data_IF_087243808011
#
_entry.id   IF_087243808011
#
_cell.length_a   1.000
_cell.length_b   1.000
_cell.length_c   1.000
_cell.angle_alpha   90.00
_cell.angle_beta   90.00
_cell.angle_gamma   90.00
#
_symmetry.space_group_name_H-M   'P 1'
#
loop_
_entity.id
_entity.type
_entity.pdbx_description
1 polymer ?
#
# COMPACT_ATOMS: atom_id res chain seq x y z
N UNK A 1 8.27 -88.53 -73.40
CA UNK A 1 8.95 -87.23 -73.38
C UNK A 1 7.67 -86.26 -72.62
N UNK A 2 6.70 -85.75 -73.37
CA UNK A 2 6.05 -84.71 -72.99
C UNK A 2 5.55 -84.50 -71.68
N UNK A 3 5.52 -85.43 -70.68
CA UNK A 3 4.83 -85.47 -69.25
C UNK A 3 5.95 -84.86 -68.62
N UNK A 4 7.18 -85.82 -68.92
CA UNK A 4 8.48 -84.92 -67.99
C UNK A 4 8.90 -83.70 -67.89
N UNK A 5 8.94 -82.89 -69.29
CA UNK A 5 8.93 -81.39 -69.60
C UNK A 5 8.13 -80.85 -68.92
N UNK A 6 6.94 -81.09 -68.61
CA UNK A 6 5.80 -80.39 -67.79
C UNK A 6 6.06 -80.26 -66.46
N UNK A 7 6.42 -81.21 -65.99
CA UNK A 7 6.69 -81.67 -64.29
C UNK A 7 8.21 -80.41 -64.05
N UNK A 8 9.28 -80.49 -64.70
CA UNK A 8 10.39 -80.06 -64.89
C UNK A 8 9.89 -78.32 -64.74
N UNK A 9 8.74 -78.07 -66.06
CA UNK A 9 8.36 -76.32 -66.06
C UNK A 9 7.59 -75.91 -64.51
N UNK A 10 6.69 -77.06 -64.19
CA UNK A 10 6.32 -76.60 -62.74
C UNK A 10 7.06 -76.70 -61.33
N UNK A 11 7.90 -77.16 -61.45
CA UNK A 11 8.98 -76.76 -60.48
C UNK A 11 9.90 -75.29 -60.66
N UNK A 12 10.33 -75.26 -61.98
CA UNK A 12 10.80 -73.86 -62.18
C UNK A 12 10.18 -72.96 -61.70
N UNK A 13 8.79 -72.92 -62.34
CA UNK A 13 7.60 -71.79 -62.01
C UNK A 13 7.83 -71.89 -60.13
N UNK A 14 7.31 -73.11 -59.78
CA UNK A 14 7.08 -73.21 -58.06
C UNK A 14 8.15 -72.38 -57.03
N UNK A 15 9.02 -72.95 -57.93
CA UNK A 15 10.79 -72.05 -57.38
C UNK A 15 10.59 -70.69 -57.30
N UNK A 16 10.80 -70.27 -58.87
CA UNK A 16 10.54 -68.99 -59.49
C UNK A 16 9.33 -68.03 -58.51
N UNK A 17 8.84 -68.64 -58.36
CA UNK A 17 7.02 -68.10 -57.70
C UNK A 17 7.55 -67.86 -55.81
N UNK A 18 7.93 -68.84 -55.45
CA UNK A 18 8.81 -69.33 -54.35
C UNK A 18 9.92 -67.90 -53.90
N UNK A 19 11.05 -67.88 -54.89
CA UNK A 19 12.05 -66.74 -54.44
C UNK A 19 11.26 -65.63 -54.64
N UNK A 20 10.11 -65.38 -55.58
CA UNK A 20 9.66 -63.42 -55.73
C UNK A 20 8.70 -63.61 -54.36
N UNK A 21 8.14 -64.49 -54.19
CA UNK A 21 7.45 -64.10 -53.02
C UNK A 21 8.41 -63.92 -51.72
N UNK A 22 9.33 -65.01 -51.75
CA UNK A 22 10.20 -64.46 -50.38
C UNK A 22 10.66 -62.88 -50.47
N UNK A 23 11.36 -62.78 -51.84
CA UNK A 23 11.55 -61.44 -51.78
C UNK A 23 10.93 -60.06 -51.58
N UNK A 24 9.38 -60.54 -51.99
CA UNK A 24 8.44 -59.48 -52.02
C UNK A 24 7.81 -59.36 -50.13
N UNK A 25 8.14 -60.36 -49.70
CA UNK A 25 7.82 -60.45 -48.41
C UNK A 25 8.95 -60.15 -47.21
N UNK A 26 10.06 -60.83 -47.71
CA UNK A 26 11.48 -60.16 -46.74
C UNK A 26 11.99 -59.07 -47.28
N UNK A 27 11.98 -58.42 -48.38
CA UNK A 27 12.32 -57.06 -48.40
C UNK A 27 11.76 -55.82 -47.55
N UNK A 28 10.42 -55.85 -47.26
CA UNK A 28 10.10 -54.97 -46.73
C UNK A 28 9.89 -54.98 -45.32
N UNK A 29 9.98 -55.83 -44.89
CA UNK A 29 10.13 -56.44 -43.37
C UNK A 29 11.48 -55.78 -42.94
N UNK A 30 12.45 -56.24 -44.14
CA UNK A 30 13.65 -56.11 -43.76
C UNK A 30 14.27 -54.29 -43.74
N UNK A 31 13.28 -53.54 -44.29
CA UNK A 31 13.64 -52.13 -44.74
C UNK A 31 12.95 -51.24 -43.54
N UNK A 32 11.76 -51.75 -43.18
CA UNK A 32 11.16 -51.61 -41.78
C UNK A 32 11.65 -51.90 -40.36
N UNK A 33 12.59 -52.63 -40.52
CA UNK A 33 13.16 -53.05 -39.03
C UNK A 33 14.22 -52.31 -39.36
N UNK A 34 15.11 -51.61 -40.79
CA UNK A 34 16.34 -50.70 -40.84
C UNK A 34 15.85 -49.36 -40.15
N UNK A 35 14.51 -49.35 -40.54
CA UNK A 35 14.08 -47.99 -40.63
C UNK A 35 13.50 -47.69 -38.62
N UNK A 36 13.03 -48.37 -38.19
CA UNK A 36 12.62 -48.91 -36.82
C UNK A 36 14.53 -48.45 -35.94
N UNK A 37 15.19 -49.50 -36.58
CA UNK A 37 16.59 -49.18 -35.89
C UNK A 37 17.56 -48.22 -35.75
N UNK A 38 17.12 -47.39 -36.61
CA UNK A 38 17.81 -46.11 -37.27
C UNK A 38 17.13 -45.05 -36.84
N UNK A 39 15.74 -44.64 -36.88
CA UNK A 39 14.77 -44.24 -35.80
C UNK A 39 15.86 -44.18 -34.49
N UNK A 40 15.70 -45.01 -33.80
CA UNK A 40 16.03 -45.33 -32.66
C UNK A 40 17.68 -45.11 -32.09
N UNK A 41 18.49 -45.05 -33.17
CA UNK A 41 19.57 -45.13 -33.12
C UNK A 41 19.93 -43.31 -33.11
N UNK A 42 19.15 -42.83 -33.57
CA UNK A 42 19.42 -41.42 -34.24
C UNK A 42 18.63 -40.54 -33.00
N UNK A 43 18.22 -40.97 -31.84
CA UNK A 43 17.01 -40.55 -31.02
C UNK A 43 18.07 -41.00 -29.85
N UNK A 44 18.60 -41.68 -29.63
CA UNK A 44 19.62 -42.11 -28.79
C UNK A 44 20.74 -41.27 -28.60
N UNK A 45 21.30 -41.14 -29.56
CA UNK A 45 22.39 -39.81 -30.09
C UNK A 45 22.16 -38.88 -29.58
N UNK A 46 21.31 -38.32 -30.14
CA UNK A 46 20.90 -36.74 -29.86
C UNK A 46 20.72 -36.98 -28.32
N UNK A 47 19.57 -37.51 -28.28
CA UNK A 47 19.50 -37.45 -26.15
C UNK A 47 20.42 -37.56 -25.28
N UNK A 48 21.34 -38.27 -25.99
CA UNK A 48 23.17 -38.58 -24.78
C UNK A 48 23.51 -37.04 -25.36
N UNK A 49 23.52 -36.57 -26.61
CA UNK A 49 24.09 -35.38 -26.98
C UNK A 49 23.59 -33.82 -26.05
N UNK A 50 22.23 -33.87 -25.83
CA UNK A 50 21.27 -33.27 -25.21
C UNK A 50 22.01 -33.25 -23.93
N UNK A 51 21.51 -34.63 -22.93
CA UNK A 51 22.32 -35.01 -22.16
C UNK A 51 23.63 -35.09 -21.15
N UNK A 52 23.95 -34.76 -22.08
CA UNK A 52 25.75 -34.53 -21.93
C UNK A 52 26.21 -34.07 -20.52
N UNK A 53 26.98 -34.94 -19.42
CA UNK A 53 26.92 -34.26 -18.47
C UNK A 53 27.61 -32.62 -18.39
N UNK A 54 27.96 -32.18 -19.17
CA UNK A 54 28.43 -30.73 -19.12
C UNK A 54 26.98 -29.94 -18.98
N UNK A 55 26.54 -30.03 -20.49
CA UNK A 55 24.64 -29.47 -20.13
C UNK A 55 24.13 -29.29 -18.78
N UNK A 56 24.37 -30.57 -18.24
CA UNK A 56 23.53 -31.10 -16.87
C UNK A 56 24.67 -29.42 -15.62
N UNK A 57 26.30 -29.63 -15.34
CA UNK A 57 26.38 -28.79 -14.88
C UNK A 57 26.27 -27.42 -14.94
N UNK A 58 26.02 -26.85 -16.37
CA UNK A 58 26.03 -25.70 -16.70
C UNK A 58 23.91 -25.63 -16.28
N UNK A 59 23.22 -26.18 -16.38
CA UNK A 59 21.48 -25.90 -16.19
C UNK A 59 22.09 -25.85 -14.33
N UNK A 60 22.65 -26.97 -13.40
CA UNK A 60 22.69 -26.86 -12.21
C UNK A 60 23.65 -25.40 -11.84
N UNK A 61 24.77 -25.01 -12.56
CA UNK A 61 25.18 -23.26 -12.55
C UNK A 61 23.86 -22.11 -12.69
N UNK A 62 23.08 -22.24 -13.77
CA UNK A 62 22.21 -21.17 -13.71
C UNK A 62 20.88 -21.89 -12.99
N UNK A 63 20.94 -22.50 -11.96
CA UNK A 63 19.94 -22.95 -11.19
C UNK A 63 20.55 -22.15 -10.20
N UNK A 64 21.62 -22.72 -9.66
CA UNK A 64 22.40 -21.64 -8.09
C UNK A 64 22.39 -19.86 -8.11
N UNK A 65 22.72 -19.80 -9.53
CA UNK A 65 22.86 -18.42 -10.11
C UNK A 65 21.48 -17.75 -9.58
N UNK A 66 20.21 -18.76 -10.23
CA UNK A 66 19.23 -18.27 -9.93
C UNK A 66 18.34 -17.76 -8.25
N UNK A 67 18.86 -19.13 -7.37
CA UNK A 67 18.60 -19.03 -6.46
C UNK A 67 18.98 -18.10 -5.84
N UNK A 68 20.72 -17.73 -5.60
CA UNK A 68 21.68 -16.87 -4.93
C UNK A 68 20.88 -15.71 -5.78
N UNK A 69 20.55 -15.40 -6.81
CA UNK A 69 20.15 -13.93 -7.04
C UNK A 69 18.83 -13.68 -6.82
N UNK A 70 17.13 -15.04 -6.52
CA UNK A 70 16.26 -14.25 -5.68
C UNK A 70 16.51 -14.35 -4.25
N UNK A 71 17.31 -15.13 -3.55
CA UNK A 71 17.43 -14.51 -2.02
C UNK A 71 17.88 -13.31 -1.96
N UNK A 72 19.38 -12.90 -2.81
CA UNK A 72 19.57 -11.76 -2.89
C UNK A 72 18.35 -10.55 -2.59
N UNK A 73 17.47 -10.73 -4.18
CA UNK A 73 16.65 -9.99 -4.18
C UNK A 73 15.83 -9.64 -3.30
N UNK A 74 15.26 -10.94 -2.75
CA UNK A 74 14.00 -11.08 -1.46
C UNK A 74 14.99 -10.10 -0.42
N UNK A 75 16.01 -10.14 0.19
CA UNK A 75 16.42 -9.89 1.00
C UNK A 75 16.32 -7.58 0.89
N UNK A 76 16.85 -7.48 -0.63
CA UNK A 76 16.97 -6.22 -0.92
C UNK A 76 15.11 -5.86 -1.05
N UNK A 77 14.59 -6.17 -1.49
CA UNK A 77 12.51 -6.34 -1.42
C UNK A 77 12.32 -5.61 0.39
N UNK A 78 12.74 -6.75 1.27
CA UNK A 78 12.50 -6.90 2.21
C UNK A 78 13.13 -5.15 3.03
N UNK A 79 14.18 -4.96 2.86
CA UNK A 79 15.22 -4.10 3.71
C UNK A 79 14.58 -2.63 2.76
N UNK A 80 13.94 -2.71 2.01
CA UNK A 80 13.65 -1.65 1.33
C UNK A 80 12.38 -1.36 1.92
N UNK A 81 11.69 -2.29 1.79
CA UNK A 81 10.20 -1.88 2.68
C UNK A 81 10.21 -1.24 4.30
N UNK A 82 11.21 -1.75 4.83
CA UNK A 82 11.31 -1.39 5.94
C UNK A 82 11.80 0.08 5.79
N UNK A 83 12.90 0.91 4.72
CA UNK A 83 13.19 1.81 4.87
C UNK A 83 12.23 3.03 4.73
N UNK A 84 11.73 2.77 3.44
CA UNK A 84 10.55 3.14 3.12
C UNK A 84 8.98 3.74 3.61
N UNK A 85 8.95 2.52 4.91
CA UNK A 85 8.08 2.86 6.25
C UNK A 85 8.00 3.93 6.94
N UNK A 86 10.07 3.57 7.26
CA UNK A 86 10.87 4.48 8.13
C UNK A 86 10.51 6.20 7.17
N UNK A 87 10.64 6.25 5.73
CA UNK A 87 10.75 7.19 5.23
C UNK A 87 9.23 7.87 5.17
N UNK A 88 8.50 7.37 5.00
CA UNK A 88 6.97 7.58 5.12
C UNK A 88 6.47 7.92 6.05
N UNK A 89 7.02 7.52 7.33
CA UNK A 89 6.93 8.09 8.67
C UNK A 89 7.20 9.85 8.89
N UNK A 90 8.52 9.96 8.95
CA UNK A 90 9.37 11.12 8.61
C UNK A 90 8.60 12.21 8.26
N UNK A 91 8.33 11.63 6.64
CA UNK A 91 7.36 12.30 5.65
C UNK A 91 5.88 12.61 5.96
N UNK A 92 5.13 12.33 6.69
CA UNK A 92 4.09 12.38 7.10
C UNK A 92 4.01 12.80 8.66
N UNK A 93 4.76 12.68 9.25
CA UNK A 93 4.70 13.25 10.57
C UNK A 93 5.28 14.98 11.04
N UNK A 94 5.03 15.30 11.61
CA UNK A 94 5.74 16.67 12.20
C UNK A 94 6.33 16.45 13.08
N UNK A 95 7.55 16.94 13.64
CA UNK A 95 8.81 16.68 13.90
C UNK A 95 8.52 17.47 15.36
N UNK A 96 8.12 18.30 15.51
CA UNK A 96 7.81 18.94 16.90
C UNK A 96 6.38 17.98 17.79
N UNK A 97 5.72 17.77 17.14
CA UNK A 97 4.52 17.47 17.80
C UNK A 97 4.34 15.97 18.06
N UNK A 98 4.61 15.35 16.54
CA UNK A 98 4.45 13.86 16.16
C UNK A 98 3.02 13.56 15.77
N UNK A 99 2.48 14.80 15.98
CA UNK A 99 1.17 14.54 14.99
C UNK A 99 1.26 14.04 13.18
N UNK A 100 0.41 13.97 12.93
CA UNK A 100 0.73 14.13 11.07
C UNK A 100 1.02 15.59 10.87
N UNK A 101 1.48 15.86 9.73
CA UNK A 101 1.46 16.66 9.59
C UNK A 101 0.63 17.08 7.99
N UNK A 102 0.54 18.37 7.17
CA UNK A 102 -0.08 19.27 6.69
C UNK A 102 -0.34 18.41 5.36
N UNK A 103 0.97 18.12 4.92
CA UNK A 103 0.44 17.34 3.60
C UNK A 103 -0.06 15.94 3.97
N UNK A 104 -0.07 15.03 4.88
CA UNK A 104 -1.10 13.85 5.12
C UNK A 104 -1.97 14.01 5.50
N UNK A 105 -2.43 15.46 6.11
CA UNK A 105 -3.93 15.94 6.40
C UNK A 105 -4.66 16.28 5.08
N UNK A 106 -4.19 17.00 4.18
CA UNK A 106 -4.89 16.92 3.18
C UNK A 106 -5.17 15.96 2.08
N UNK A 107 -3.78 14.90 1.94
CA UNK A 107 -4.14 14.03 1.56
C UNK A 107 -5.30 12.73 1.90
N UNK A 108 -5.45 12.25 3.05
CA UNK A 108 -6.21 11.50 4.11
C UNK A 108 -7.40 12.17 4.27
N UNK A 109 -7.98 13.86 4.22
CA UNK A 109 -9.22 13.76 4.50
C UNK A 109 -9.47 13.97 3.09
N UNK A 110 -9.02 13.88 1.76
CA UNK A 110 -9.44 13.72 0.58
C UNK A 110 -10.00 12.71 0.16
N UNK A 111 -9.30 11.25 0.92
CA UNK A 111 -9.84 10.00 0.94
C UNK A 111 -10.76 9.80 1.54
N UNK A 112 -11.36 10.47 2.56
CA UNK A 112 -12.30 10.10 3.77
C UNK A 112 -13.37 10.79 3.19
N UNK A 113 -13.17 12.02 2.53
CA UNK A 113 -14.54 12.27 1.34
C UNK A 113 -15.03 11.73 0.79
N UNK A 114 -14.26 11.08 -0.09
CA UNK A 114 -14.67 9.98 -1.29
C UNK A 114 -15.14 8.48 -0.45
N UNK A 115 -14.54 8.36 0.42
CA UNK A 115 -15.28 7.31 1.30
C UNK A 115 -16.48 7.84 2.17
N UNK A 116 -16.90 8.75 2.60
CA UNK A 116 -18.23 9.37 3.31
C UNK A 116 -18.82 9.58 1.98
N UNK A 117 -18.60 9.75 1.29
CA UNK A 117 -19.84 9.64 -0.09
C UNK A 117 -20.02 8.53 -0.61
N UNK A 118 -19.16 7.57 -0.69
CA UNK A 118 -19.61 6.43 -1.34
C UNK A 118 -20.77 5.59 -0.46
N UNK A 119 -19.90 5.62 0.82
CA UNK A 119 -20.93 4.91 1.99
C UNK A 119 -22.21 5.92 2.54
N UNK A 120 -22.46 7.22 2.06
CA UNK A 120 -23.36 7.95 2.56
C UNK A 120 -22.84 8.30 4.14
N UNK A 121 -21.85 8.51 4.81
CA UNK A 121 -21.59 8.76 6.11
C UNK A 121 -21.14 10.07 6.26
N UNK A 122 -21.22 10.52 7.26
CA UNK A 122 -20.80 11.86 7.80
C UNK A 122 -19.32 11.91 8.35
N UNK A 123 -18.76 13.66 7.57
CA UNK A 123 -17.33 13.34 8.19
C UNK A 123 -17.13 14.93 8.43
N UNK A 124 -16.87 14.82 9.67
CA UNK A 124 -16.59 16.73 10.25
C UNK A 124 -15.00 16.37 10.55
N UNK A 125 -15.05 18.00 10.04
CA UNK A 125 -13.73 18.88 10.14
C UNK A 125 -13.18 19.68 11.32
N UNK A 126 -12.28 19.75 12.45
CA UNK A 126 -11.95 20.96 13.10
C UNK A 126 -11.25 21.29 12.97
N UNK A 127 -10.94 22.56 12.84
CA UNK A 127 -10.01 23.56 12.33
C UNK A 127 -9.30 24.47 14.04
N UNK A 128 -8.68 24.21 14.36
CA UNK A 128 -8.08 24.83 15.89
C UNK A 128 -6.88 25.32 15.63
N UNK A 129 -6.96 26.63 16.48
CA UNK A 129 -5.79 27.83 16.28
C UNK A 129 -5.66 28.53 18.20
N UNK A 130 -4.56 28.04 18.48
CA UNK A 130 -3.88 28.77 19.57
C UNK A 130 -4.13 30.16 20.50
N UNK A 131 -4.72 30.38 21.13
CA UNK A 131 -5.17 32.28 21.59
C UNK A 131 -3.75 32.48 22.35
N UNK A 132 -3.42 33.47 22.15
CA UNK A 132 -2.19 34.19 22.80
C UNK A 132 -1.02 33.18 22.77
N UNK A 133 -0.74 32.44 21.68
CA UNK A 133 0.49 31.60 21.79
C UNK A 133 1.62 32.16 21.47
N UNK A 134 1.58 33.14 20.31
CA UNK A 134 2.18 34.07 20.27
C UNK A 134 3.04 35.15 21.32
N UNK A 135 2.03 35.79 22.37
CA UNK A 135 2.13 36.07 23.30
C UNK A 135 3.24 35.00 24.73
N UNK A 136 2.89 33.96 24.70
CA UNK A 136 3.82 33.06 25.20
C UNK A 136 4.97 33.16 24.67
N UNK A 137 5.15 32.75 23.35
CA UNK A 137 6.17 32.83 22.63
C UNK A 137 7.12 34.23 23.16
N UNK A 138 6.88 35.51 23.06
CA UNK A 138 7.36 36.83 23.26
C UNK A 138 7.33 36.85 24.49
N UNK A 139 6.98 36.40 25.06
CA UNK A 139 7.37 36.50 26.91
C UNK A 139 8.33 35.52 27.22
N UNK A 140 8.12 33.89 27.28
CA UNK A 140 8.64 33.05 27.60
C UNK A 140 9.73 32.17 26.48
N UNK A 141 10.14 33.01 25.63
CA UNK A 141 10.51 32.35 24.33
C UNK A 141 10.19 31.44 23.58
N UNK A 142 11.30 30.91 22.18
CA UNK A 142 10.17 30.25 21.31
C UNK A 142 10.62 28.52 21.99
N UNK A 143 11.37 28.13 23.28
CA UNK A 143 11.34 26.70 23.83
C UNK A 143 10.02 26.43 24.57
N UNK A 144 9.53 27.76 25.20
CA UNK A 144 8.60 27.34 26.03
C UNK A 144 7.04 27.63 25.00
N UNK A 145 7.35 27.62 24.18
CA UNK A 145 6.01 27.66 23.12
C UNK A 145 6.28 26.46 22.17
N UNK A 146 7.15 25.79 22.21
CA UNK A 146 7.65 24.59 21.73
C UNK A 146 7.12 23.25 22.63
N UNK A 147 7.22 23.88 24.01
CA UNK A 147 6.90 22.57 24.78
C UNK A 147 5.60 22.83 25.03
N UNK A 148 4.41 24.11 24.95
CA UNK A 148 3.22 24.21 25.11
C UNK A 148 2.58 23.78 23.85
N UNK A 149 3.06 23.01 22.45
CA UNK A 149 2.62 22.84 21.39
C UNK A 149 2.78 21.18 21.28
N UNK A 150 3.61 20.81 21.84
CA UNK A 150 3.96 19.36 22.84
C UNK A 150 2.48 18.78 23.50
N UNK A 151 2.95 19.88 24.61
CA UNK A 151 1.79 19.06 25.26
C UNK A 151 0.36 19.54 25.08
N UNK A 152 -0.48 20.76 24.32
CA UNK A 152 -1.05 20.31 23.34
C UNK A 152 -1.74 19.42 22.44
N UNK A 153 -0.54 18.59 21.85
CA UNK A 153 -0.65 17.87 20.52
C UNK A 153 -1.00 16.45 21.69
N UNK A 154 -0.50 16.19 22.56
CA UNK A 154 -0.75 15.27 23.56
C UNK A 154 -2.09 15.30 24.03
N UNK A 155 -2.55 16.28 24.41
CA UNK A 155 -4.11 16.50 24.99
C UNK A 155 -5.21 16.21 23.64
N UNK A 156 -4.66 16.79 22.51
CA UNK A 156 -5.72 16.60 21.68
C UNK A 156 -5.74 15.09 21.15
N UNK A 157 -4.54 14.21 21.05
CA UNK A 157 -4.33 12.91 20.78
C UNK A 157 -5.20 11.74 22.06
N UNK A 158 -4.96 12.23 22.92
CA UNK A 158 -5.79 11.64 24.50
C UNK A 158 -7.40 11.69 24.41
N UNK A 159 -8.07 13.14 23.49
CA UNK A 159 -9.27 13.78 23.33
C UNK A 159 -10.18 12.81 22.68
N UNK A 160 -9.38 12.45 21.23
CA UNK A 160 -9.85 11.65 20.15
C UNK A 160 -10.04 10.13 19.98
N UNK A 161 -11.06 9.75 19.50
CA UNK A 161 -11.46 8.19 19.22
C UNK A 161 -10.27 8.14 18.59
N UNK A 162 -10.12 6.48 18.36
CA UNK A 162 -8.71 5.88 17.49
C UNK A 162 -9.30 6.09 15.98
N UNK A 163 -10.57 5.78 15.52
CA UNK A 163 -10.44 6.73 13.88
C UNK A 163 -10.53 7.75 13.69
N UNK A 164 -10.49 8.69 14.69
CA UNK A 164 -9.89 10.05 14.68
C UNK A 164 -8.99 10.67 14.15
N UNK A 165 -8.29 11.54 13.45
CA UNK A 165 -7.30 11.48 13.40
C UNK A 165 -6.67 13.18 13.64
N UNK A 166 -5.29 13.34 14.34
CA UNK A 166 -4.73 14.77 14.86
C UNK A 166 -3.51 15.01 14.08
N UNK A 167 -4.09 15.94 13.31
CA UNK A 167 -2.48 16.89 12.81
C UNK A 167 -2.08 18.22 12.66
N UNK A 168 -1.00 18.76 12.90
CA UNK A 168 -0.48 20.10 12.92
C UNK A 168 -0.78 20.92 11.73
N UNK A 169 -1.83 21.86 11.22
CA UNK A 169 -1.73 22.56 10.36
C UNK A 169 -0.59 23.16 9.82
N UNK A 170 -0.63 24.49 10.33
CA UNK A 170 1.27 25.06 10.68
C UNK A 170 1.26 25.98 12.02
N UNK A 171 1.93 26.44 12.24
CA UNK A 171 2.70 27.40 13.01
C UNK A 171 1.89 26.55 14.76
N UNK A 172 0.97 27.44 15.13
CA UNK A 172 -0.31 27.08 16.81
C UNK A 172 -1.38 26.78 15.88
N UNK A 173 -1.68 26.03 14.84
CA UNK A 173 -3.01 26.02 14.03
C UNK A 173 -2.79 24.05 14.15
N UNK A 174 -4.22 23.54 14.71
CA UNK A 174 -4.03 22.27 14.74
C UNK A 174 -5.58 21.67 13.72
N UNK A 175 -5.50 20.36 13.50
CA UNK A 175 -6.86 19.84 12.53
C UNK A 175 -6.84 18.49 13.16
N UNK A 176 -8.70 18.32 13.38
CA UNK A 176 -8.81 17.15 13.45
C UNK A 176 -10.15 16.40 12.59
N UNK A 177 -9.75 15.86 11.98
CA UNK A 177 -10.91 14.76 11.12
C UNK A 177 -11.01 13.84 11.88
N UNK A 178 -12.91 13.51 11.38
CA UNK A 178 -13.88 12.92 12.35
C UNK A 178 -14.52 12.04 11.17
N UNK A 179 -14.16 10.65 10.80
CA UNK A 179 -14.79 10.19 9.63
C UNK A 179 -16.00 9.39 11.37
N UNK A 180 -17.30 9.46 10.11
CA UNK A 180 -18.86 9.13 10.52
C UNK A 180 -19.45 9.72 11.46
N UNK A 181 -18.75 10.69 11.73
CA UNK A 181 -19.47 12.05 12.81
C UNK A 181 -19.89 12.98 12.33
N UNK A 182 -21.30 13.02 12.58
CA UNK A 182 -21.82 13.98 12.24
C UNK A 182 -21.96 15.59 12.95
N UNK A 183 -22.93 16.32 13.04
CA UNK A 183 -22.88 17.80 13.79
C UNK A 183 -22.92 17.62 15.81
N UNK A 184 -23.53 16.44 15.54
CA UNK A 184 -23.93 16.51 17.33
C UNK A 184 -22.63 15.95 17.88
N UNK A 185 -22.05 14.95 17.28
CA UNK A 185 -20.96 14.44 17.62
C UNK A 185 -19.49 15.67 17.59
N UNK A 186 -19.46 15.92 16.50
CA UNK A 186 -18.58 17.01 16.66
C UNK A 186 -18.64 18.20 17.61
N UNK A 187 -19.53 18.02 17.54
CA UNK A 187 -20.20 19.57 18.95
C UNK A 187 -20.04 18.33 20.25
N UNK A 188 -19.74 17.48 20.78
CA UNK A 188 -19.57 16.73 21.92
C UNK A 188 -18.28 16.74 22.32
N UNK A 189 -17.13 16.40 20.77
CA UNK A 189 -16.04 16.62 20.83
C UNK A 189 -15.30 17.81 21.35
N UNK A 190 -16.26 19.14 20.82
CA UNK A 190 -15.85 20.59 20.69
C UNK A 190 -15.94 20.69 22.34
N UNK A 191 -17.18 20.60 23.09
CA UNK A 191 -17.00 20.36 24.35
C UNK A 191 -16.15 20.01 25.16
N UNK A 192 -16.30 19.00 24.94
CA UNK A 192 -14.81 18.04 25.89
C UNK A 192 -13.49 18.71 25.44
N UNK A 193 -12.67 19.04 24.07
CA UNK A 193 -12.06 20.06 23.83
C UNK A 193 -11.78 21.05 25.37
N UNK A 194 -12.61 22.10 25.12
CA UNK A 194 -13.14 23.31 25.45
C UNK A 194 -12.73 22.73 27.21
N UNK A 195 -13.49 21.66 27.88
CA UNK A 195 -13.27 21.44 29.52
C UNK A 195 -11.98 21.02 29.34
N UNK A 196 -11.27 19.89 28.60
CA UNK A 196 -9.85 19.79 28.51
C UNK A 196 -8.88 20.84 28.48
N UNK A 197 -9.45 21.67 28.01
CA UNK A 197 -8.13 22.54 27.50
C UNK A 197 -8.03 23.80 28.49
N UNK A 198 -9.27 23.59 29.54
CA UNK A 198 -9.52 25.00 30.87
C UNK A 198 -9.42 24.59 31.74
N UNK A 199 -8.97 23.23 32.10
CA UNK A 199 -8.79 22.41 33.34
C UNK A 199 -7.19 21.94 33.02
N UNK A 200 -6.82 21.68 31.79
CA UNK A 200 -5.27 21.50 31.24
C UNK A 200 -4.45 23.15 32.47
N UNK A 201 -3.52 22.44 33.39
CA UNK A 201 -2.79 23.35 33.31
C UNK A 201 -1.39 22.85 32.55
N UNK A 202 -1.25 23.88 31.39
CA UNK A 202 -0.08 23.80 30.74
C UNK A 202 1.12 24.33 31.60
N UNK A 203 2.31 23.59 31.45
CA UNK A 203 3.54 23.77 32.25
C UNK A 203 3.92 24.36 33.16
N UNK A 204 2.69 23.79 33.91
CA UNK A 204 3.02 24.31 35.42
C UNK A 204 2.98 25.92 35.59
N UNK A 205 1.68 26.70 35.07
CA UNK A 205 1.65 28.26 35.10
C UNK A 205 2.75 28.78 33.83
N UNK A 206 1.92 29.79 33.54
CA UNK A 206 2.70 30.97 33.29
C UNK A 206 2.60 31.55 34.63
N UNK A 207 3.12 30.88 35.42
CA UNK A 207 2.29 31.25 37.02
C UNK A 207 3.22 32.97 37.41
N UNK A 208 3.79 33.24 37.23
CA UNK A 208 4.53 34.74 37.54
C UNK A 208 3.60 35.59 36.20
N UNK A 209 3.13 35.39 35.06
CA UNK A 209 2.43 36.95 34.25
C UNK A 209 0.80 36.35 33.78
N UNK A 210 -0.18 35.00 34.79
CA UNK A 210 -1.52 35.25 34.74
C UNK A 210 -2.00 34.63 32.83
N UNK A 211 -1.09 34.38 32.08
CA UNK A 211 -1.54 34.26 30.46
C UNK A 211 -2.34 33.24 30.67
N UNK A 212 -3.66 33.40 30.42
CA UNK A 212 -4.73 31.62 30.30
C UNK A 212 -4.49 31.44 28.83
N UNK A 213 -3.78 30.62 28.38
CA UNK A 213 -3.87 29.99 27.42
C UNK A 213 -5.78 29.04 26.93
N UNK A 214 -5.85 29.87 25.75
CA UNK A 214 -7.26 29.18 25.18
C UNK A 214 -7.20 29.01 23.81
N UNK A 215 -8.39 27.88 23.23
CA UNK A 215 -8.03 28.17 21.62
C UNK A 215 -9.48 28.54 20.86
N UNK A 216 -9.45 28.52 19.84
CA UNK A 216 -10.46 29.03 18.88
C UNK A 216 -10.85 27.94 17.82
N UNK A 217 -11.85 27.64 17.56
CA UNK A 217 -12.21 26.18 16.85
C UNK A 217 -13.40 26.43 16.30
N UNK A 218 -13.17 26.42 15.04
CA UNK A 218 -14.33 26.11 13.79
C UNK A 218 -14.48 24.62 13.69
N UNK A 219 -15.37 24.66 12.98
CA UNK A 219 -16.23 23.20 12.70
C UNK A 219 -17.12 23.44 11.66
N UNK A 220 -16.89 22.09 10.46
CA UNK A 220 -17.39 21.68 9.56
C UNK A 220 -17.97 20.31 9.16
N UNK A 221 -18.75 20.31 8.74
CA UNK A 221 -19.42 18.59 8.43
C UNK A 221 -19.84 18.19 7.37
N UNK A 222 -19.62 17.21 6.58
CA UNK A 222 -19.72 17.12 5.40
C UNK A 222 -20.89 15.83 5.66
N UNK A 223 -21.53 15.49 4.48
CA UNK A 223 -22.13 16.22 3.20
C UNK A 223 -22.71 17.88 3.82
N UNK A 224 -23.26 17.54 5.32
CA UNK A 224 -24.78 18.61 5.49
C UNK A 224 -24.11 19.91 5.70
N UNK A 225 -22.64 20.43 5.40
CA UNK A 225 -22.45 21.78 5.21
C UNK A 225 -21.55 22.18 4.35
N UNK A 226 -20.99 21.26 3.63
CA UNK A 226 -20.64 21.26 2.51
C UNK A 226 -20.27 20.12 1.61
N UNK A 227 -20.20 20.21 0.02
CA UNK A 227 -19.94 19.45 -0.62
C UNK A 227 -18.48 18.70 -1.40
N UNK A 228 -17.85 19.53 -0.99
CA UNK A 228 -16.34 18.78 -1.28
C UNK A 228 -15.11 18.94 -0.10
N UNK A 229 -13.79 18.99 -0.80
CA UNK A 229 -12.93 19.04 0.53
C UNK A 229 -12.69 20.85 0.58
N UNK A 230 -12.77 21.45 -0.47
CA UNK A 230 -12.65 22.91 -0.48
C UNK A 230 -13.17 23.74 0.57
N UNK A 231 -14.79 23.50 -0.22
CA UNK A 231 -15.36 23.87 0.68
C UNK A 231 -15.98 23.14 2.17
N UNK A 232 -15.33 22.48 2.72
CA UNK A 232 -15.19 22.04 4.06
C UNK A 232 -14.22 22.85 4.67
N UNK A 233 -13.18 23.06 4.30
CA UNK A 233 -11.88 23.58 4.70
C UNK A 233 -12.28 25.05 4.95
N UNK A 234 -12.58 25.45 3.86
CA UNK A 234 -13.11 27.02 3.96
C UNK A 234 -14.36 27.61 5.15
N UNK A 235 -15.03 26.73 5.00
CA UNK A 235 -16.37 26.59 6.47
C UNK A 235 -15.88 26.27 7.32
N UNK A 236 -15.25 25.43 7.42
CA UNK A 236 -14.09 25.43 9.08
C UNK A 236 -13.84 26.55 9.46
N UNK A 237 -12.84 27.18 8.55
CA UNK A 237 -11.97 27.97 8.55
C UNK A 237 -12.72 29.29 8.80
N UNK A 238 -13.69 29.97 8.32
CA UNK A 238 -14.74 30.52 8.36
C UNK A 238 -15.23 31.31 9.86
N UNK A 239 -15.15 29.84 10.22
CA UNK A 239 -16.12 29.50 11.74
C UNK A 239 -14.96 29.82 12.56
N UNK A 240 -13.89 29.39 12.48
CA UNK A 240 -12.74 29.53 13.46
C UNK A 240 -12.43 31.24 13.57
N UNK A 241 -12.28 31.85 12.07
CA UNK A 241 -12.43 33.34 11.92
C UNK A 241 -12.70 33.90 12.75
N UNK A 242 -15.22 33.38 12.68
CA UNK A 242 -16.01 34.12 13.90
C UNK A 242 -15.61 33.91 14.82
N UNK A 243 -14.97 32.74 15.44
CA UNK A 243 -14.39 32.51 17.06
C UNK A 243 -13.51 33.47 17.36
N UNK A 244 -12.40 33.31 16.70
CA UNK A 244 -11.16 34.44 17.25
C UNK A 244 -11.98 35.75 17.33
N UNK A 245 -12.87 36.45 16.11
CA UNK A 245 -13.26 37.67 16.55
C UNK A 245 -14.67 37.92 17.60
N UNK A 246 -14.72 36.90 18.28
CA UNK A 246 -15.44 36.75 19.28
C UNK A 246 -17.01 36.91 18.97
N UNK A 247 -17.14 37.11 17.64
CA UNK A 247 -18.53 37.07 16.73
C UNK A 247 -19.12 36.25 17.17
N UNK A 248 -18.67 34.93 16.68
CA UNK A 248 -19.29 33.50 17.24
C UNK A 248 -18.88 32.72 18.72
N UNK A 249 -19.08 34.26 19.94
CA UNK A 249 -18.92 33.48 21.29
C UNK A 249 -20.16 32.35 21.33
N UNK A 250 -19.28 31.09 20.72
CA UNK A 250 -19.99 29.71 21.04
C UNK A 250 -21.43 29.60 19.76
N UNK A 251 -21.05 28.27 19.36
CA UNK A 251 -22.20 27.42 19.74
C UNK A 251 -22.68 26.86 21.08
N UNK A 252 -23.05 27.88 22.21
CA UNK A 252 -23.34 27.68 23.05
C UNK A 252 -24.33 26.47 23.38
N UNK A 253 -23.77 25.57 24.00
CA UNK A 253 -24.25 24.65 24.78
C UNK A 253 -25.20 25.54 25.53
N UNK A 254 -26.58 25.57 24.98
CA UNK A 254 -27.48 25.76 26.34
C UNK A 254 -27.77 24.06 26.99
#
# INVERSE_FOLDING_TARGET
MKKNISLIKRILIHSSIGCLAGFLFLHPISVFISDIVEYNVVHFVTFQQIFAPKHLLMAGYFAILGLVSGIVNAFYIHKRAGLYKEIELLSITDELTSLYNRRYFINQLSKEIERARRYSHYLSLLIIDLNNFKQVNDTHGHQQGDKLLKEFAVLLKKTVRKPDFVARYGGDEFVIVMPEADNDKALKLLERLHKEVESHSFTNNSVSTGIKLTASIGTATFPSEAQDLDELITKADSILYAAKKGIQLLRVVK
#
